data_IF_641903209858
#
_entry.id   IF_641903209858
#
_cell.length_a   1.000
_cell.length_b   1.000
_cell.length_c   1.000
_cell.angle_alpha   90.00
_cell.angle_beta   90.00
_cell.angle_gamma   90.00
#
_symmetry.space_group_name_H-M   'P 1'
#
loop_
_entity.id
_entity.type
_entity.pdbx_description
1 polymer ?
#
# COMPACT_ATOMS: atom_id res chain seq x y z
N UNK A 1 12.09 66.29 -52.62
CA UNK A 1 10.94 67.08 -51.92
C UNK A 1 10.21 65.63 -50.87
N UNK A 2 9.80 66.00 -49.36
CA UNK A 2 9.39 64.94 -48.91
C UNK A 2 8.15 65.69 -48.06
N UNK A 3 6.48 65.19 -47.84
CA UNK A 3 5.73 65.56 -47.41
C UNK A 3 5.93 65.09 -45.78
N UNK A 4 5.33 66.03 -45.07
CA UNK A 4 5.21 65.38 -43.82
C UNK A 4 4.26 64.12 -43.91
N UNK A 5 4.76 62.91 -43.34
CA UNK A 5 4.08 62.27 -42.44
C UNK A 5 4.50 60.74 -41.93
N UNK A 6 5.21 60.27 -43.38
CA UNK A 6 5.92 58.88 -43.43
C UNK A 6 6.76 59.12 -44.15
N UNK A 7 8.02 58.59 -44.21
CA UNK A 7 9.34 58.81 -44.35
C UNK A 7 9.33 58.24 -45.99
N UNK A 8 9.63 59.07 -47.20
CA UNK A 8 10.09 58.25 -48.27
C UNK A 8 10.92 59.51 -49.30
N UNK A 9 12.33 59.52 -49.95
CA UNK A 9 12.37 60.32 -51.10
C UNK A 9 13.66 61.20 -50.99
N UNK A 10 14.85 61.77 -51.49
CA UNK A 10 15.29 61.22 -53.19
C UNK A 10 16.68 60.50 -53.73
N UNK A 11 16.51 60.01 -54.71
CA UNK A 11 17.57 59.55 -55.67
C UNK A 11 18.36 60.47 -55.73
N UNK A 12 18.20 61.84 -55.55
CA UNK A 12 19.93 62.64 -55.62
C UNK A 12 20.03 63.10 -54.25
N UNK A 13 21.69 62.80 -54.04
CA UNK A 13 22.18 63.17 -52.66
C UNK A 13 22.55 64.61 -53.16
N UNK A 14 21.81 66.02 -52.59
CA UNK A 14 22.22 67.26 -52.71
C UNK A 14 23.38 67.05 -51.79
N UNK A 15 24.37 67.81 -52.07
CA UNK A 15 25.62 67.92 -51.81
C UNK A 15 25.77 69.36 -51.40
N UNK A 16 25.71 69.67 -50.15
CA UNK A 16 26.14 71.10 -49.93
C UNK A 16 27.68 71.22 -49.69
N UNK A 17 28.83 71.58 -50.03
CA UNK A 17 29.92 72.21 -49.86
C UNK A 17 30.06 72.59 -48.05
N UNK A 18 31.26 72.32 -47.97
CA UNK A 18 31.75 72.66 -46.23
C UNK A 18 32.70 73.75 -46.58
N UNK A 19 32.39 74.79 -46.66
CA UNK A 19 33.37 76.46 -46.64
C UNK A 19 33.67 77.05 -45.30
N UNK A 20 35.24 76.52 -45.00
CA UNK A 20 35.38 77.72 -44.06
C UNK A 20 34.86 77.12 -42.78
N UNK A 21 34.27 75.43 -42.97
CA UNK A 21 34.06 74.55 -41.69
C UNK A 21 32.48 74.81 -41.64
N UNK A 22 31.73 75.80 -42.20
CA UNK A 22 30.10 76.53 -42.14
C UNK A 22 29.84 75.58 -43.19
N UNK A 23 28.55 75.33 -43.16
CA UNK A 23 27.70 74.60 -43.79
C UNK A 23 26.53 74.91 -43.40
N UNK A 24 25.27 75.56 -44.71
CA UNK A 24 24.59 76.10 -44.87
C UNK A 24 23.16 75.52 -45.81
N UNK A 25 22.22 74.65 -45.83
CA UNK A 25 20.98 74.49 -46.10
C UNK A 25 19.61 74.57 -45.70
N UNK A 26 18.62 74.18 -46.68
CA UNK A 26 17.30 74.80 -46.14
C UNK A 26 16.88 72.97 -45.67
N UNK A 27 16.38 72.67 -44.82
CA UNK A 27 15.58 71.68 -44.74
C UNK A 27 14.04 71.75 -44.26
N UNK A 28 13.52 70.83 -44.52
CA UNK A 28 11.89 70.78 -43.73
C UNK A 28 12.09 70.10 -42.66
N UNK A 29 11.02 70.95 -41.40
CA UNK A 29 11.14 70.23 -39.94
C UNK A 29 10.97 68.74 -40.08
N UNK A 30 11.54 67.99 -39.09
CA UNK A 30 11.33 66.62 -38.77
C UNK A 30 12.76 65.93 -38.41
N UNK A 31 12.57 64.75 -38.01
CA UNK A 31 13.62 63.77 -38.39
C UNK A 31 14.52 63.82 -39.67
N UNK A 32 16.02 63.85 -39.54
CA UNK A 32 17.01 63.77 -40.28
C UNK A 32 18.22 63.36 -40.55
N UNK A 33 18.88 62.84 -41.14
CA UNK A 33 20.60 62.58 -41.23
C UNK A 33 21.79 63.05 -42.44
N UNK A 34 22.18 63.73 -41.46
CA UNK A 34 23.63 64.54 -42.03
C UNK A 34 24.07 63.38 -42.56
N UNK A 35 25.07 62.99 -44.16
CA UNK A 35 26.07 61.89 -43.93
C UNK A 35 27.19 62.92 -44.36
N UNK A 36 28.29 62.56 -43.74
CA UNK A 36 29.72 63.29 -43.80
C UNK A 36 29.59 62.97 -45.26
N UNK A 37 30.09 63.12 -46.38
CA UNK A 37 30.90 62.59 -47.15
C UNK A 37 32.63 63.39 -47.26
N UNK A 38 33.36 62.23 -47.43
CA UNK A 38 34.93 63.06 -47.72
C UNK A 38 35.28 61.81 -49.02
N UNK A 39 36.07 62.58 -50.30
CA UNK A 39 36.58 61.85 -51.51
C UNK A 39 35.64 60.65 -51.93
N UNK A 40 34.15 61.33 -52.01
CA UNK A 40 33.07 60.87 -52.62
C UNK A 40 32.87 59.45 -51.32
N UNK A 41 33.08 59.19 -50.37
CA UNK A 41 32.87 57.88 -49.41
C UNK A 41 31.90 58.80 -48.33
N UNK A 42 30.77 58.18 -47.61
CA UNK A 42 30.01 58.53 -46.33
C UNK A 42 31.18 58.34 -45.50
N UNK A 43 31.64 59.63 -44.51
CA UNK A 43 32.16 59.06 -43.16
C UNK A 43 31.68 58.97 -42.27
N UNK A 44 30.82 59.23 -42.20
CA UNK A 44 29.70 59.52 -40.57
C UNK A 44 28.81 60.08 -41.00
N UNK A 45 27.71 59.58 -40.07
CA UNK A 45 26.11 60.23 -40.35
C UNK A 45 25.52 60.49 -38.65
N UNK A 46 25.39 61.89 -38.81
CA UNK A 46 24.39 62.18 -37.42
C UNK A 46 23.05 62.02 -37.82
N UNK A 47 22.21 62.04 -36.90
CA UNK A 47 21.08 62.44 -36.72
C UNK A 47 20.40 63.97 -36.47
N UNK A 48 20.00 64.58 -36.86
CA UNK A 48 19.49 65.76 -37.07
C UNK A 48 17.53 65.86 -36.28
N UNK A 49 17.43 66.89 -35.98
CA UNK A 49 15.57 66.89 -35.53
C UNK A 49 15.61 68.46 -36.13
N UNK A 50 15.71 68.88 -36.82
CA UNK A 50 15.05 70.30 -37.47
C UNK A 50 13.70 70.42 -37.16
N UNK A 51 13.80 72.13 -36.15
CA UNK A 51 12.30 71.86 -35.28
C UNK A 51 11.59 73.01 -36.84
N UNK A 52 10.44 73.49 -36.07
CA UNK A 52 9.55 74.56 -36.96
C UNK A 52 9.98 75.76 -37.15
N UNK A 53 11.30 76.19 -36.32
CA UNK A 53 11.78 77.93 -36.09
C UNK A 53 12.72 78.13 -37.66
N UNK A 54 12.48 79.62 -38.10
CA UNK A 54 13.07 79.97 -39.15
C UNK A 54 14.11 79.68 -39.39
N UNK A 55 15.02 79.70 -38.38
CA UNK A 55 16.76 79.61 -38.62
C UNK A 55 16.96 78.70 -37.64
N UNK A 56 17.88 77.93 -37.60
CA UNK A 56 18.45 76.56 -36.19
C UNK A 56 19.81 76.70 -36.48
N UNK A 57 20.84 76.35 -35.34
CA UNK A 57 22.00 76.16 -36.03
C UNK A 57 22.07 74.47 -35.74
N UNK A 58 23.69 74.08 -36.48
CA UNK A 58 23.36 72.51 -36.10
C UNK A 58 23.80 71.71 -35.03
N UNK A 59 24.10 72.67 -34.34
CA UNK A 59 24.27 72.04 -33.31
C UNK A 59 23.05 72.24 -32.17
N UNK A 60 22.60 73.33 -32.02
CA UNK A 60 20.56 72.91 -31.98
C UNK A 60 19.98 71.45 -32.63
N UNK A 61 19.79 71.48 -33.54
CA UNK A 61 19.22 70.40 -33.90
C UNK A 61 19.92 69.21 -34.06
N UNK A 62 20.91 68.76 -33.68
CA UNK A 62 21.51 67.47 -33.30
C UNK A 62 21.43 67.69 -31.70
N UNK A 63 21.60 68.45 -30.66
CA UNK A 63 20.86 68.37 -29.39
C UNK A 63 19.41 67.85 -29.75
N UNK A 64 18.85 68.35 -30.01
CA UNK A 64 16.89 67.89 -30.11
C UNK A 64 16.61 66.96 -30.45
N UNK A 65 17.50 65.97 -31.96
CA UNK A 65 17.62 65.01 -31.97
C UNK A 65 17.92 63.31 -30.92
N UNK A 66 18.83 64.20 -30.39
CA UNK A 66 19.29 63.40 -28.78
C UNK A 66 18.60 63.11 -27.76
N UNK A 67 17.87 64.70 -27.23
CA UNK A 67 16.86 64.25 -26.57
C UNK A 67 15.65 63.94 -27.07
N UNK A 68 15.10 63.92 -28.36
CA UNK A 68 13.97 62.98 -28.37
C UNK A 68 14.68 61.55 -28.57
N UNK A 69 15.65 60.94 -28.73
CA UNK A 69 16.02 59.54 -28.47
C UNK A 69 16.35 59.16 -27.32
N UNK A 70 16.94 60.33 -26.60
CA UNK A 70 17.01 59.89 -24.74
C UNK A 70 14.97 59.66 -24.55
N UNK A 71 14.76 60.64 -24.52
CA UNK A 71 12.73 60.44 -24.41
C UNK A 71 12.05 59.07 -25.09
N UNK A 72 12.70 58.40 -25.93
CA UNK A 72 12.31 57.45 -26.79
C UNK A 72 12.64 56.07 -25.76
N UNK A 73 13.95 56.47 -25.72
CA UNK A 73 14.69 55.09 -24.55
C UNK A 73 14.21 55.30 -23.31
N UNK A 74 13.35 56.70 -22.68
CA UNK A 74 13.07 56.45 -21.21
C UNK A 74 11.28 55.69 -21.15
N UNK A 75 10.41 55.64 -22.32
CA UNK A 75 9.60 55.35 -22.78
C UNK A 75 10.03 53.52 -22.65
N UNK A 76 10.88 53.27 -23.38
CA UNK A 76 11.29 52.07 -23.81
C UNK A 76 11.47 50.94 -22.09
N UNK A 77 12.21 51.78 -21.51
CA UNK A 77 12.63 51.33 -20.42
C UNK A 77 11.61 51.66 -19.16
N UNK A 78 10.17 52.15 -19.66
CA UNK A 78 9.34 52.15 -18.48
C UNK A 78 8.56 51.03 -19.17
N UNK A 79 8.52 50.62 -20.46
CA UNK A 79 7.84 49.32 -20.96
C UNK A 79 8.52 48.24 -20.98
N UNK A 80 9.95 48.11 -20.80
CA UNK A 80 10.19 47.21 -20.44
C UNK A 80 10.18 46.97 -18.90
N UNK A 81 9.84 48.10 -17.70
CA UNK A 81 9.82 47.70 -16.09
C UNK A 81 8.69 47.15 -16.25
N UNK A 82 7.19 47.64 -16.81
CA UNK A 82 6.12 47.10 -16.76
C UNK A 82 5.59 46.13 -17.13
N UNK A 83 6.46 45.49 -18.25
CA UNK A 83 6.75 43.92 -18.80
C UNK A 83 7.20 43.06 -17.93
N UNK A 84 8.20 43.54 -17.30
CA UNK A 84 8.89 42.43 -16.10
C UNK A 84 8.04 42.35 -14.67
N UNK A 85 7.22 43.32 -14.86
CA UNK A 85 6.04 43.55 -13.80
C UNK A 85 5.07 42.56 -13.73
N UNK A 86 4.87 42.64 -15.24
CA UNK A 86 3.31 41.69 -15.68
C UNK A 86 3.98 40.00 -15.36
N UNK A 87 5.19 39.87 -16.35
CA UNK A 87 5.56 38.53 -16.22
C UNK A 87 5.59 37.97 -14.99
N UNK A 88 6.75 38.70 -13.63
CA UNK A 88 6.14 38.43 -12.26
C UNK A 88 4.98 38.09 -11.71
N UNK A 89 4.04 38.94 -12.30
CA UNK A 89 3.00 38.65 -11.38
C UNK A 89 1.81 37.39 -11.95
N UNK A 90 2.30 37.26 -13.79
CA UNK A 90 2.09 35.95 -14.37
C UNK A 90 2.45 34.73 -13.53
N UNK A 91 3.99 34.38 -13.13
CA UNK A 91 4.38 33.60 -12.69
C UNK A 91 4.33 33.32 -11.18
N UNK A 92 4.00 34.92 -10.63
CA UNK A 92 3.01 34.43 -9.36
C UNK A 92 1.86 33.39 -9.12
N UNK A 93 1.25 33.68 -10.42
CA UNK A 93 -0.70 33.36 -10.68
C UNK A 93 -0.64 31.93 -10.91
N UNK A 94 0.75 31.67 -12.06
CA UNK A 94 1.04 30.82 -12.28
C UNK A 94 0.93 29.41 -11.16
N UNK A 95 1.87 30.43 -10.48
CA UNK A 95 2.36 29.14 -8.74
C UNK A 95 1.21 29.02 -8.34
N UNK A 96 0.58 30.27 -7.72
CA UNK A 96 -0.91 29.74 -6.62
C UNK A 96 -1.79 28.72 -7.30
N UNK A 97 -1.52 28.67 -8.91
CA UNK A 97 -2.70 27.49 -9.34
C UNK A 97 -1.94 26.46 -9.49
N UNK A 98 -0.93 26.20 -9.57
CA UNK A 98 0.10 24.60 -9.40
C UNK A 98 -0.49 24.79 -7.92
N UNK A 99 -0.22 25.10 -6.75
CA UNK A 99 -0.18 25.27 -5.80
C UNK A 99 -1.94 25.03 -5.41
N UNK A 100 -2.70 24.96 -6.26
CA UNK A 100 -4.27 24.95 -5.87
C UNK A 100 -4.54 23.58 -7.00
N UNK A 101 -4.36 23.24 -7.75
CA UNK A 101 -4.10 21.89 -8.23
C UNK A 101 -3.38 21.14 -7.39
N UNK A 102 -2.24 20.46 -7.18
CA UNK A 102 -1.62 20.16 -5.91
C UNK A 102 -2.48 19.99 -4.73
N UNK A 103 -3.22 21.15 -4.06
CA UNK A 103 -4.39 20.93 -3.01
C UNK A 103 -5.59 20.61 -3.06
N UNK A 104 -5.96 20.36 -4.74
CA UNK A 104 -7.41 19.29 -5.39
C UNK A 104 -6.69 17.89 -5.25
N UNK A 105 -5.57 17.78 -5.98
CA UNK A 105 -5.06 16.06 -6.05
C UNK A 105 -4.99 15.51 -4.74
N UNK A 106 -4.30 16.00 -3.74
CA UNK A 106 -4.45 15.83 -2.32
C UNK A 106 -5.71 15.45 -1.42
N UNK A 107 -6.52 16.81 -2.07
CA UNK A 107 -7.68 16.31 -1.28
C UNK A 107 -8.73 15.16 -2.07
N UNK A 108 -8.33 14.97 -3.33
CA UNK A 108 -9.21 13.80 -3.70
C UNK A 108 -8.53 12.45 -3.60
N UNK A 109 -7.10 12.38 -3.31
CA UNK A 109 -6.31 11.48 -3.09
C UNK A 109 -7.34 11.49 -1.12
N UNK A 110 -7.23 12.01 -0.40
CA UNK A 110 -7.84 12.25 0.66
C UNK A 110 -9.34 11.55 0.60
N UNK A 111 -10.10 11.70 -0.03
CA UNK A 111 -11.75 11.47 -0.66
C UNK A 111 -11.32 9.94 -0.71
N UNK A 112 -11.02 9.49 -1.54
CA UNK A 112 -10.84 8.32 -2.04
C UNK A 112 -10.00 7.22 -1.08
N UNK A 113 -9.47 7.75 -0.22
CA UNK A 113 -9.14 7.31 1.04
C UNK A 113 -10.38 7.01 2.46
N UNK A 114 -11.25 8.02 2.20
CA UNK A 114 -12.31 8.39 3.18
C UNK A 114 -13.27 6.79 2.25
N UNK A 115 -13.31 7.27 0.82
CA UNK A 115 -14.48 6.09 0.23
C UNK A 115 -13.94 4.42 0.95
N UNK A 116 -12.57 4.15 0.76
CA UNK A 116 -12.21 2.79 1.40
C UNK A 116 -12.40 3.19 2.63
N UNK A 117 -12.07 3.87 3.53
CA UNK A 117 -12.46 3.38 5.03
C UNK A 117 -14.25 3.53 5.18
N UNK A 118 -14.90 3.84 4.25
CA UNK A 118 -16.42 3.93 4.66
C UNK A 118 -17.19 2.30 3.82
N UNK A 119 -16.35 1.73 2.98
CA UNK A 119 -16.50 -0.18 2.59
C UNK A 119 -15.78 -0.48 3.65
N UNK A 120 -14.90 0.10 4.55
CA UNK A 120 -14.44 -1.23 5.35
C UNK A 120 -15.39 -1.36 6.28
N UNK A 121 -15.64 -0.31 6.51
CA UNK A 121 -16.64 0.35 8.10
C UNK A 121 -18.10 -0.55 7.48
N UNK A 122 -18.25 -0.22 6.59
CA UNK A 122 -19.50 -1.26 6.11
C UNK A 122 -19.58 -2.75 5.82
N UNK A 123 -18.35 -3.51 5.33
CA UNK A 123 -18.05 -4.42 5.73
C UNK A 123 -17.65 -5.32 7.32
N UNK A 124 -17.42 -4.82 7.87
CA UNK A 124 -17.41 -4.51 9.71
C UNK A 124 -19.01 -4.87 9.64
N UNK A 125 -19.79 -3.88 9.72
CA UNK A 125 -21.08 -3.81 10.09
C UNK A 125 -21.62 -4.99 9.70
N UNK A 126 -21.65 -5.43 8.45
CA UNK A 126 -21.75 -6.80 8.05
C UNK A 126 -21.80 -7.86 8.69
N UNK A 127 -20.72 -8.09 8.95
CA UNK A 127 -20.28 -9.13 10.06
C UNK A 127 -20.75 -9.00 11.47
N UNK A 128 -20.50 -7.89 11.80
CA UNK A 128 -21.22 -7.71 13.27
C UNK A 128 -22.78 -8.42 13.93
N UNK A 129 -23.62 -7.57 12.45
CA UNK A 129 -25.21 -8.62 11.76
C UNK A 129 -25.34 -9.75 12.09
N UNK A 130 -24.07 -10.90 11.55
CA UNK A 130 -24.17 -11.92 11.21
C UNK A 130 -23.61 -12.36 12.91
N UNK A 131 -22.76 -11.87 13.21
CA UNK A 131 -22.42 -12.52 14.76
C UNK A 131 -23.76 -12.29 15.64
N UNK A 132 -24.46 -11.11 15.49
CA UNK A 132 -25.51 -11.08 16.27
C UNK A 132 -26.58 -11.89 15.87
N UNK A 133 -27.02 -12.22 14.80
CA UNK A 133 -27.99 -13.02 14.42
C UNK A 133 -27.78 -14.57 14.90
N UNK A 134 -26.46 -14.93 14.85
CA UNK A 134 -25.61 -16.39 15.03
C UNK A 134 -25.84 -16.49 17.00
N UNK A 135 -25.91 -15.32 17.36
CA UNK A 135 -25.74 -15.06 19.09
C UNK A 135 -27.40 -15.55 19.17
N UNK A 136 -28.24 -14.33 18.21
CA UNK A 136 -29.43 -14.89 18.67
C UNK A 136 -30.23 -16.45 18.99
N UNK A 137 -29.31 -17.01 17.92
CA UNK A 137 -29.86 -19.04 17.59
C UNK A 137 -29.10 -19.69 18.97
N UNK A 138 -27.81 -19.14 18.92
CA UNK A 138 -27.39 -19.76 20.31
C UNK A 138 -28.22 -19.62 21.83
N UNK A 139 -28.98 -18.59 21.28
CA UNK A 139 -29.92 -18.05 23.19
C UNK A 139 -30.90 -18.58 23.01
N UNK A 140 -31.48 -18.43 21.88
CA UNK A 140 -32.85 -19.46 21.52
C UNK A 140 -32.58 -21.38 21.93
N UNK A 141 -31.67 -21.77 21.27
CA UNK A 141 -31.31 -23.02 21.72
C UNK A 141 -30.67 -23.68 23.16
N UNK A 142 -30.33 -22.62 23.73
CA UNK A 142 -30.36 -22.40 25.07
C UNK A 142 -31.36 -21.94 25.85
N UNK A 143 -32.56 -21.55 26.00
CA UNK A 143 -33.64 -20.94 26.28
C UNK A 143 -34.33 -22.88 26.21
N UNK A 144 -34.66 -23.25 25.00
CA UNK A 144 -35.09 -24.96 24.68
C UNK A 144 -34.40 -25.91 26.22
N UNK A 145 -33.25 -25.81 25.81
CA UNK A 145 -32.40 -26.78 26.33
C UNK A 145 -32.39 -26.34 28.35
N UNK A 146 -32.54 -25.01 28.38
CA UNK A 146 -33.18 -24.64 29.95
C UNK A 146 -34.96 -25.54 30.09
N UNK A 147 -35.65 -25.21 29.49
CA UNK A 147 -37.04 -25.49 29.48
C UNK A 147 -36.78 -27.24 29.55
N UNK A 148 -36.11 -27.86 28.96
CA UNK A 148 -36.36 -29.32 28.89
C UNK A 148 -35.52 -29.76 29.93
N UNK A 149 -34.49 -29.35 30.67
CA UNK A 149 -33.93 -29.66 31.92
C UNK A 149 -34.73 -29.40 33.10
N UNK A 150 -35.75 -28.26 33.09
CA UNK A 150 -36.26 -27.98 34.31
C UNK A 150 -37.97 -29.00 33.77
N UNK A 151 -38.11 -29.55 32.89
CA UNK A 151 -39.27 -30.38 32.64
C UNK A 151 -38.67 -31.68 33.44
N UNK A 152 -37.52 -32.13 33.16
CA UNK A 152 -36.45 -33.39 33.35
C UNK A 152 -36.61 -33.22 34.74
N UNK A 153 -36.35 -32.08 35.67
CA UNK A 153 -36.04 -32.20 37.34
C UNK A 153 -37.49 -31.87 37.75
N UNK A 154 -38.57 -31.38 37.58
CA UNK A 154 -40.26 -32.01 37.64
C UNK A 154 -40.01 -33.36 37.58
N UNK A 155 -39.99 -34.07 36.79
CA UNK A 155 -40.58 -35.20 36.80
C UNK A 155 -39.54 -36.10 37.67
N UNK A 156 -38.07 -36.04 37.61
CA UNK A 156 -37.58 -36.38 38.86
C UNK A 156 -38.23 -36.11 40.31
N UNK A 157 -38.33 -35.12 40.49
CA UNK A 157 -39.31 -34.70 41.61
C UNK A 157 -40.44 -35.57 42.01
N UNK A 158 -41.74 -35.96 41.22
CA UNK A 158 -42.51 -36.23 40.98
C UNK A 158 -42.63 -37.60 41.25
N UNK A 159 -41.24 -38.36 40.52
CA UNK A 159 -40.70 -39.74 40.96
C UNK A 159 -40.25 -39.83 42.29
N UNK A 160 -39.71 -38.98 42.98
CA UNK A 160 -39.19 -39.04 44.00
C UNK A 160 -40.31 -38.50 45.23
N UNK A 161 -40.96 -38.04 45.15
CA UNK A 161 -42.47 -37.87 45.91
C UNK A 161 -43.08 -39.50 45.72
N UNK A 162 -43.27 -39.75 44.91
CA UNK A 162 -43.95 -41.54 44.53
C UNK A 162 -43.19 -42.30 45.30
N UNK A 163 -41.60 -42.40 45.48
CA UNK A 163 -40.85 -43.42 46.18
C UNK A 163 -40.69 -43.21 47.77
N UNK A 164 -40.56 -41.81 47.64
CA UNK A 164 -40.99 -41.28 49.32
C UNK A 164 -42.23 -41.81 50.23
N UNK A 165 -43.33 -41.85 49.26
CA UNK A 165 -44.99 -42.28 49.87
C UNK A 165 -45.13 -43.80 49.61
N UNK A 166 -44.49 -44.82 48.82
CA UNK A 166 -44.54 -45.47 48.92
C UNK A 166 -43.48 -46.61 50.03
N UNK A 167 -42.04 -45.81 50.50
CA UNK A 167 -41.60 -46.09 51.54
C UNK A 167 -42.26 -45.79 52.83
N UNK A 168 -43.26 -44.27 53.08
CA UNK A 168 -43.64 -44.41 54.26
C UNK A 168 -44.71 -45.57 54.36
N UNK A 169 -45.83 -45.91 53.42
CA UNK A 169 -47.05 -46.69 53.04
C UNK A 169 -46.24 -48.70 53.95
N UNK A 170 -44.92 -48.61 53.16
CA UNK A 170 -44.36 -49.96 53.63
C UNK A 170 -44.06 -49.68 55.12
N UNK A 171 -43.58 -48.56 55.81
CA UNK A 171 -43.13 -48.62 57.29
C UNK A 171 -44.15 -48.36 57.99
N UNK A 172 -45.35 -48.01 57.59
CA UNK A 172 -46.81 -48.00 58.46
C UNK A 172 -47.43 -49.09 58.43
N UNK A 173 -47.27 -50.20 57.44
CA UNK A 173 -47.90 -51.34 57.14
C UNK A 173 -46.94 -52.45 57.95
N UNK A 174 -45.88 -52.08 57.95
CA UNK A 174 -44.90 -53.27 58.46
C UNK A 174 -45.71 -53.46 60.36
N UNK A 175 -46.03 -54.75 60.66
CA UNK A 175 -45.91 -55.25 62.16
C UNK A 175 -45.58 -56.65 62.64
N UNK A 176 -45.04 -56.60 63.41
CA UNK A 176 -45.14 -58.08 63.66
C UNK A 176 -45.94 -58.90 64.95
N UNK A 177 -46.49 -60.08 64.56
CA UNK A 177 -47.19 -60.36 65.44
C UNK A 177 -46.69 -61.98 65.63
N UNK A 178 -45.70 -62.02 66.97
CA UNK A 178 -44.88 -62.83 67.14
C UNK A 178 -43.68 -63.34 66.30
N UNK A 179 -43.72 -64.57 65.30
CA UNK A 179 -42.92 -65.00 64.45
C UNK A 179 -43.30 -64.38 62.89
N UNK A 180 -44.21 -64.05 63.00
CA UNK A 180 -45.10 -63.69 61.58
C UNK A 180 -44.82 -61.93 61.35
N UNK A 181 -44.32 -62.00 60.13
CA UNK A 181 -44.31 -60.55 59.55
C UNK A 181 -45.40 -60.04 58.48
N UNK A 182 -45.95 -59.09 59.12
CA UNK A 182 -47.12 -58.37 58.44
C UNK A 182 -46.59 -57.00 57.46
N UNK A 183 -46.74 -57.31 55.98
CA UNK A 183 -46.02 -56.36 55.60
C UNK A 183 -47.68 -55.97 54.08
N UNK A 184 -48.24 -54.45 54.32
CA UNK A 184 -48.99 -54.17 53.18
C UNK A 184 -50.37 -54.83 53.19
N UNK A 185 -50.69 -55.50 54.51
CA UNK A 185 -51.70 -56.44 54.90
C UNK A 185 -51.58 -57.60 54.53
N UNK A 186 -50.40 -57.99 54.30
CA UNK A 186 -50.47 -59.52 53.38
C UNK A 186 -49.37 -59.72 55.25
N UNK A 187 -50.07 -61.49 55.75
CA UNK A 187 -49.17 -61.98 56.77
C UNK A 187 -48.53 -62.99 56.22
N UNK A 188 -47.37 -63.10 56.54
CA UNK A 188 -46.52 -64.64 56.42
C UNK A 188 -47.21 -65.51 56.86
N UNK A 189 -46.51 -66.87 56.51
CA UNK A 189 -47.08 -68.06 57.51
C UNK A 189 -45.29 -67.55 58.43
N UNK A 190 -46.08 -68.70 59.31
CA UNK A 190 -44.88 -68.65 60.54
C UNK A 190 -43.39 -68.75 60.29
N UNK A 191 -42.86 -67.62 60.79
CA UNK A 191 -41.21 -67.61 60.16
C UNK A 191 -39.68 -68.43 60.60
N UNK A 192 -40.20 -69.31 61.80
CA UNK A 192 -39.63 -70.26 62.81
C UNK A 192 -39.55 -71.72 62.05
N UNK A 193 -40.88 -71.80 61.53
CA UNK A 193 -40.70 -73.29 60.68
C UNK A 193 -41.27 -74.08 62.17
N UNK A 194 -41.88 -75.25 61.55
CA UNK A 194 -41.67 -76.48 62.45
C UNK A 194 -39.51 -76.24 62.96
N UNK A 195 -39.29 -76.58 64.46
CA UNK A 195 -38.31 -76.24 64.57
C UNK A 195 -37.28 -77.94 64.52
N UNK A 196 -36.45 -77.70 63.31
CA UNK A 196 -35.88 -78.26 62.87
C UNK A 196 -34.84 -79.15 63.63
N UNK A 197 -34.20 -80.43 63.75
CA UNK A 197 -33.19 -80.59 64.46
C UNK A 197 -32.03 -80.21 64.08
N UNK A 198 -30.96 -78.96 64.76
CA UNK A 198 -29.89 -78.75 64.54
C UNK A 198 -28.91 -78.68 63.52
N UNK A 199 -29.39 -78.36 62.16
CA UNK A 199 -28.33 -77.81 61.43
C UNK A 199 -27.24 -77.34 61.51
N UNK A 200 -26.06 -78.46 61.39
CA UNK A 200 -24.50 -78.68 61.41
C UNK A 200 -24.31 -76.99 61.59
N UNK A 201 -23.68 -76.14 62.56
CA UNK A 201 -23.73 -74.94 62.75
C UNK A 201 -22.54 -74.09 62.40
N UNK A 202 -21.22 -75.02 61.99
CA UNK A 202 -20.03 -74.42 61.56
C UNK A 202 -19.57 -75.36 60.43
N UNK A 203 -18.45 -74.34 59.56
CA UNK A 203 -18.33 -74.43 58.14
C UNK A 203 -18.06 -75.49 57.87
N UNK A 204 -17.47 -76.40 58.66
CA UNK A 204 -17.22 -77.46 58.36
C UNK A 204 -18.64 -78.44 58.24
N UNK A 205 -19.61 -78.28 58.13
CA UNK A 205 -20.93 -78.73 58.39
C UNK A 205 -21.45 -78.88 57.04
N UNK A 206 -21.13 -77.92 56.09
CA UNK A 206 -21.45 -77.70 54.83
C UNK A 206 -21.05 -78.59 54.19
N UNK A 207 -21.93 -79.73 53.57
CA UNK A 207 -21.69 -80.84 52.15
C UNK A 207 -21.90 -80.40 50.89
N UNK A 208 -21.22 -81.05 50.01
CA UNK A 208 -21.09 -80.57 48.46
C UNK A 208 -20.70 -79.07 48.47
N UNK A 209 -20.25 -78.21 48.99
CA UNK A 209 -18.77 -76.81 49.20
C UNK A 209 -17.64 -76.72 48.54
N UNK A 210 -17.33 -76.04 46.88
CA UNK A 210 -16.32 -76.12 46.44
C UNK A 210 -15.07 -75.52 47.73
N UNK A 211 -14.39 -76.29 47.78
CA UNK A 211 -12.74 -75.99 48.42
C UNK A 211 -12.49 -74.43 48.51
N UNK A 212 -12.12 -74.17 47.07
CA UNK A 212 -11.66 -73.19 46.32
C UNK A 212 -12.79 -72.73 44.73
N UNK A 213 -12.69 -71.02 45.55
CA UNK A 213 -13.61 -70.50 44.51
C UNK A 213 -11.81 -69.55 43.34
N UNK A 214 -11.44 -70.81 42.38
CA UNK A 214 -10.45 -69.95 42.12
C UNK A 214 -10.74 -68.45 40.99
N UNK A 215 -10.62 -67.52 41.20
CA UNK A 215 -10.45 -66.44 39.92
C UNK A 215 -9.71 -66.95 38.71
N UNK A 216 -11.04 -67.27 37.77
CA UNK A 216 -10.27 -67.20 36.43
C UNK A 216 -10.46 -66.55 35.72
N UNK A 217 -9.15 -65.82 34.84
CA UNK A 217 -9.08 -65.18 34.06
C UNK A 217 -9.86 -65.29 32.99
N UNK A 218 -10.89 -64.18 32.39
CA UNK A 218 -11.45 -63.97 31.23
C UNK A 218 -11.03 -63.32 30.69
N UNK A 219 -11.23 -63.29 28.75
CA UNK A 219 -10.83 -62.31 28.37
C UNK A 219 -12.30 -61.73 27.48
N UNK A 220 -11.49 -60.47 26.90
CA UNK A 220 -12.92 -60.00 26.11
C UNK A 220 -11.72 -60.13 24.31
N UNK A 221 -12.67 -60.25 23.26
CA UNK A 221 -12.10 -59.98 22.06
C UNK A 221 -12.54 -58.74 21.68
N UNK A 222 -11.81 -57.96 20.79
CA UNK A 222 -12.44 -57.03 19.96
C UNK A 222 -13.63 -57.37 20.01
N UNK A 223 -13.68 -58.25 18.56
CA UNK A 223 -15.61 -58.91 18.18
C UNK A 223 -16.42 -58.77 19.16
N UNK A 224 -16.16 -58.75 20.86
CA UNK A 224 -17.31 -58.74 21.58
C UNK A 224 -17.80 -57.28 21.78
N UNK A 225 -17.16 -56.25 21.25
CA UNK A 225 -17.34 -54.71 21.23
C UNK A 225 -18.00 -54.34 19.80
N UNK A 226 -19.49 -54.43 19.81
CA UNK A 226 -20.23 -54.01 18.44
C UNK A 226 -20.13 -52.96 17.97
N UNK A 227 -19.82 -51.93 18.87
CA UNK A 227 -19.70 -50.17 18.31
C UNK A 227 -18.70 -49.87 18.06
N UNK A 228 -17.33 -50.37 18.43
CA UNK A 228 -15.65 -50.00 18.32
C UNK A 228 -15.88 -50.23 16.95
N UNK A 229 -14.85 -48.77 16.24
CA UNK A 229 -15.11 -48.35 14.63
C UNK A 229 -14.20 -48.92 14.31
N UNK A 230 -13.83 -48.91 12.41
CA UNK A 230 -12.68 -49.96 11.92
C UNK A 230 -11.29 -48.82 12.08
N UNK A 231 -10.33 -49.34 12.32
CA UNK A 231 -9.00 -48.49 12.25
C UNK A 231 -8.48 -48.80 10.91
N UNK A 232 -8.22 -47.47 9.77
CA UNK A 232 -7.73 -47.87 8.51
C UNK A 232 -6.41 -46.88 8.64
N UNK A 233 -5.31 -47.36 7.69
CA UNK A 233 -4.81 -46.66 7.02
C UNK A 233 -4.79 -45.64 6.08
N UNK A 234 -4.98 -44.47 6.41
CA UNK A 234 -5.62 -43.59 5.86
C UNK A 234 -6.76 -42.69 6.36
N UNK A 235 -7.53 -41.72 6.01
CA UNK A 235 -8.63 -40.78 5.95
C UNK A 235 -9.47 -41.81 5.49
N UNK A 236 -10.38 -42.41 5.93
CA UNK A 236 -11.42 -43.11 5.55
C UNK A 236 -12.76 -42.35 6.35
N UNK A 237 -13.74 -42.82 5.89
CA UNK A 237 -14.96 -41.91 6.43
C UNK A 237 -15.35 -43.05 7.47
N UNK A 238 -15.95 -42.59 8.85
CA UNK A 238 -16.37 -43.60 10.09
C UNK A 238 -15.29 -43.89 11.04
N UNK A 239 -14.05 -44.48 10.22
CA UNK A 239 -12.81 -45.08 10.89
C UNK A 239 -12.36 -44.19 11.86
N UNK A 240 -11.31 -44.79 12.66
CA UNK A 240 -10.48 -44.20 13.58
C UNK A 240 -8.89 -44.02 12.56
N UNK A 241 -8.14 -43.41 12.53
CA UNK A 241 -6.94 -43.41 11.79
C UNK A 241 -6.17 -44.20 12.50
N UNK A 242 -5.34 -44.88 11.93
CA UNK A 242 -4.31 -46.12 12.46
C UNK A 242 -2.57 -45.19 11.96
N UNK A 243 -1.57 -45.06 12.76
CA UNK A 243 -0.47 -44.85 12.73
C UNK A 243 0.62 -45.88 12.02
N UNK A 244 0.77 -44.91 10.90
CA UNK A 244 1.84 -46.17 10.26
C UNK A 244 3.05 -46.67 11.60
N UNK A 245 4.14 -47.87 10.71
CA UNK A 245 5.04 -48.72 11.77
C UNK A 245 5.87 -47.52 12.12
N UNK A 246 6.24 -46.57 11.17
CA UNK A 246 7.28 -45.46 11.71
C UNK A 246 6.38 -44.54 12.27
N UNK A 247 5.60 -44.40 13.20
CA UNK A 247 4.62 -43.32 13.89
C UNK A 247 3.90 -42.24 13.07
N UNK A 248 3.91 -42.16 11.88
CA UNK A 248 3.37 -41.40 11.51
C UNK A 248 2.06 -41.54 10.81
N UNK A 249 1.82 -39.98 10.26
CA UNK A 249 -0.19 -40.29 9.69
C UNK A 249 -0.60 -39.56 8.43
N UNK A 250 -0.64 -40.17 7.74
CA UNK A 250 -0.54 -39.62 6.13
C UNK A 250 -1.86 -38.42 5.38
N UNK A 251 -1.70 -37.44 5.69
CA UNK A 251 -3.17 -36.44 5.64
C UNK A 251 -2.96 -35.60 4.40
N UNK A 252 -3.92 -35.56 3.37
CA UNK A 252 -3.82 -34.89 2.61
C UNK A 252 -3.41 -33.25 2.38
N UNK A 253 -3.10 -32.55 1.08
CA UNK A 253 -2.98 -31.05 1.34
C UNK A 253 -4.30 -30.58 1.95
N UNK A 254 -4.86 -29.17 2.78
CA UNK A 254 -5.71 -28.93 2.70
C UNK A 254 -6.48 -28.13 1.79
N UNK A 255 -8.00 -28.25 1.38
CA UNK A 255 -8.90 -27.77 0.56
C UNK A 255 -9.58 -26.70 0.99
N UNK A 256 -10.12 -27.17 2.15
CA UNK A 256 -10.75 -25.70 3.00
C UNK A 256 -10.17 -25.92 4.20
N UNK A 257 -11.25 -24.37 4.90
CA UNK A 257 -11.22 -24.28 6.22
C UNK A 257 -11.32 -25.36 6.74
N UNK A 258 -10.61 -25.80 8.90
CA UNK A 258 -10.65 -26.68 9.07
C UNK A 258 -10.57 -28.26 8.65
N UNK A 259 -9.75 -28.10 7.92
CA UNK A 259 -8.41 -29.68 7.50
C UNK A 259 -7.65 -29.18 8.11
N UNK A 260 -6.89 -31.00 8.27
CA UNK A 260 -5.75 -31.22 8.88
C UNK A 260 -4.82 -30.74 8.05
N UNK A 261 -3.80 -30.04 8.43
CA UNK A 261 -2.60 -29.71 7.14
C UNK A 261 -1.64 -30.27 7.60
N UNK A 262 -0.67 -30.62 6.67
CA UNK A 262 0.82 -31.24 6.87
C UNK A 262 2.02 -30.14 7.70
N UNK A 263 2.67 -29.79 7.83
CA UNK A 263 3.67 -29.28 7.97
C UNK A 263 4.64 -28.29 7.19
N UNK A 264 4.81 -29.22 6.26
CA UNK A 264 5.50 -28.74 4.65
C UNK A 264 4.17 -27.80 4.33
N UNK A 265 3.27 -28.00 4.08
CA UNK A 265 2.07 -26.66 3.94
C UNK A 265 1.93 -25.79 4.23
N UNK A 266 1.53 -26.01 5.59
CA UNK A 266 2.20 -24.82 6.74
C UNK A 266 3.47 -24.04 6.48
N UNK A 267 4.63 -24.54 6.22
CA UNK A 267 5.92 -23.93 6.72
C UNK A 267 6.02 -23.50 4.72
N UNK A 268 5.46 -23.94 3.82
CA UNK A 268 5.76 -23.41 2.45
C UNK A 268 4.50 -22.51 2.31
N UNK A 269 2.96 -21.98 2.51
CA UNK A 269 2.34 -21.27 2.87
C UNK A 269 3.07 -19.85 4.09
N UNK A 270 3.88 -19.91 4.79
CA UNK A 270 4.17 -19.00 5.50
C UNK A 270 5.18 -18.60 4.72
N UNK A 271 6.40 -19.31 4.41
CA UNK A 271 7.31 -18.97 3.19
C UNK A 271 7.32 -18.30 2.40
N UNK A 272 5.85 -18.33 1.28
CA UNK A 272 5.32 -17.39 0.49
C UNK A 272 4.80 -16.16 1.31
N UNK A 273 3.82 -16.09 2.06
CA UNK A 273 3.53 -15.05 2.67
C UNK A 273 4.78 -14.17 3.25
N UNK A 274 5.68 -14.68 3.54
CA UNK A 274 7.18 -13.98 4.04
C UNK A 274 7.82 -13.51 2.91
N UNK A 275 8.08 -14.21 1.84
CA UNK A 275 8.25 -13.61 0.64
C UNK A 275 7.84 -13.18 -0.09
N UNK A 276 6.12 -12.55 -0.29
CA UNK A 276 5.25 -11.68 -0.78
C UNK A 276 5.65 -10.18 -0.11
N UNK A 277 6.62 -10.12 1.15
CA UNK A 277 6.48 -8.93 2.40
C UNK A 277 7.59 -8.26 1.90
N UNK A 278 8.55 -8.90 1.19
CA UNK A 278 10.52 -8.96 1.49
C UNK A 278 10.54 -7.60 0.18
N UNK A 279 11.16 -6.51 0.42
CA UNK A 279 11.66 -5.95 -0.60
C UNK A 279 10.83 -4.42 -0.43
N UNK A 280 10.04 -4.30 0.74
CA UNK A 280 9.22 -3.08 0.91
C UNK A 280 10.19 -1.85 0.75
N UNK A 281 9.46 -0.71 0.48
CA UNK A 281 10.65 0.33 0.95
C UNK A 281 9.61 1.07 2.28
N UNK A 282 10.18 1.21 3.10
CA UNK A 282 9.63 2.19 3.89
C UNK A 282 9.94 3.54 4.16
N UNK A 283 9.47 4.58 4.26
CA UNK A 283 10.08 6.05 4.65
C UNK A 283 9.67 6.56 5.98
N UNK A 284 11.05 6.66 6.44
CA UNK A 284 11.38 7.58 7.91
C UNK A 284 11.72 8.86 7.46
N UNK A 285 11.27 9.96 8.78
CA UNK A 285 11.88 11.05 8.68
C UNK A 285 14.00 11.40 8.88
N UNK A 286 13.86 10.55 9.88
CA UNK A 286 15.48 10.61 10.39
C UNK A 286 16.27 9.20 10.31
N UNK A 287 17.53 9.25 10.50
CA UNK A 287 18.56 8.26 10.34
C UNK A 287 18.43 7.44 12.00
N UNK A 288 17.99 8.00 12.91
CA UNK A 288 17.78 7.44 13.88
C UNK A 288 16.08 6.40 14.08
N UNK A 289 15.47 7.22 13.41
CA UNK A 289 14.17 6.07 13.19
C UNK A 289 14.30 5.18 11.91
N UNK A 290 15.05 5.00 11.18
CA UNK A 290 15.95 4.11 10.40
C UNK A 290 16.24 2.75 11.17
N UNK A 291 17.11 2.89 11.86
CA UNK A 291 17.74 2.25 12.89
C UNK A 291 16.40 1.77 14.08
N UNK A 292 15.63 2.37 14.22
CA UNK A 292 14.75 1.88 15.29
C UNK A 292 13.24 1.32 14.35
N UNK A 293 13.50 1.35 12.94
CA UNK A 293 12.74 0.78 11.95
C UNK A 293 13.11 -1.00 11.94
N UNK A 294 14.28 -1.14 12.17
CA UNK A 294 14.84 -2.41 11.43
C UNK A 294 14.42 -3.31 11.79
N UNK A 295 14.04 -3.30 13.24
CA UNK A 295 13.65 -4.39 13.64
C UNK A 295 12.31 -4.72 13.36
N UNK A 296 11.35 -4.24 12.92
CA UNK A 296 9.89 -4.18 12.36
C UNK A 296 10.13 -4.59 11.04
N UNK A 297 10.62 -4.52 10.44
CA UNK A 297 10.81 -4.75 8.51
C UNK A 297 11.94 -6.52 8.69
N UNK A 298 11.06 -6.40 7.68
CA UNK A 298 12.04 -8.09 6.80
C UNK A 298 13.55 -8.23 6.34
N UNK A 299 14.33 -8.92 6.73
CA UNK A 299 15.15 -9.41 6.03
C UNK A 299 15.12 -9.20 4.38
N UNK A 300 16.12 -8.31 3.49
CA UNK A 300 15.42 -7.61 2.03
C UNK A 300 14.71 -6.27 2.17
N UNK A 301 14.40 -6.05 3.03
CA UNK A 301 13.17 -4.91 3.24
C UNK A 301 14.31 -3.36 2.96
N UNK A 302 13.64 -2.36 2.38
CA UNK A 302 14.36 -1.10 2.64
C UNK A 302 13.88 0.19 3.36
N UNK A 303 14.51 1.02 3.89
CA UNK A 303 14.28 1.57 5.10
C UNK A 303 15.20 3.24 4.12
N UNK A 304 14.25 3.98 3.36
CA UNK A 304 14.33 5.44 2.87
C UNK A 304 14.41 6.50 3.96
N UNK A 305 15.47 7.58 4.30
CA UNK A 305 15.38 8.39 5.08
C UNK A 305 14.92 9.68 4.03
N UNK A 306 13.95 10.66 4.51
CA UNK A 306 13.17 11.46 3.44
C UNK A 306 14.35 12.44 3.63
N UNK A 307 14.64 12.80 5.09
CA UNK A 307 15.66 14.13 5.09
C UNK A 307 16.54 13.85 4.47
N UNK A 308 17.73 12.76 3.98
CA UNK A 308 18.49 12.80 3.53
C UNK A 308 18.65 12.21 2.36
N UNK A 309 17.82 11.40 2.01
CA UNK A 309 17.25 10.15 0.63
C UNK A 309 18.16 9.30 0.51
N UNK A 310 18.81 9.01 2.16
CA UNK A 310 19.74 7.64 2.18
C UNK A 310 19.03 6.43 2.46
N UNK A 311 19.65 5.15 1.52
CA UNK A 311 18.60 4.04 1.87
C UNK A 311 19.42 3.05 2.18
N UNK A 312 18.78 2.10 3.13
CA UNK A 312 19.58 0.85 3.76
C UNK A 312 18.60 -0.31 3.56
N UNK A 313 19.56 -1.30 3.33
CA UNK A 313 18.75 -2.28 3.18
C UNK A 313 18.78 -3.49 4.83
N UNK A 314 17.79 -3.79 5.83
CA UNK A 314 17.87 -4.67 6.44
C UNK A 314 18.43 -5.86 5.95
N UNK A 315 19.54 -6.38 6.39
CA UNK A 315 20.45 -7.72 6.62
C UNK A 315 20.55 -8.25 7.60
N UNK A 316 20.82 -8.91 7.64
CA UNK A 316 21.44 -10.41 8.89
C UNK A 316 21.84 -9.31 9.73
N UNK A 317 23.14 -8.70 8.95
CA UNK A 317 23.78 -7.96 9.93
C UNK A 317 23.69 -7.07 10.70
N UNK A 318 22.25 -6.00 10.03
CA UNK A 318 21.84 -4.89 10.54
C UNK A 318 21.88 -4.17 9.05
N UNK A 319 21.09 -2.61 8.86
CA UNK A 319 21.05 -1.82 7.97
C UNK A 319 22.88 -2.10 7.35
N UNK A 320 22.41 -2.19 6.51
CA UNK A 320 23.34 -1.67 5.28
C UNK A 320 23.16 -0.89 4.20
N UNK A 321 24.03 0.26 4.51
CA UNK A 321 23.89 1.19 3.85
C UNK A 321 24.28 0.79 2.08
N UNK A 322 22.68 1.17 1.29
CA UNK A 322 22.37 0.50 -0.20
C UNK A 322 23.15 2.00 -0.71
N UNK A 323 22.72 3.31 -0.40
CA UNK A 323 23.16 4.71 -1.31
C UNK A 323 22.39 5.74 -0.77
N UNK A 324 23.77 6.73 -0.80
CA UNK A 324 24.26 8.08 -0.13
C UNK A 324 23.41 9.18 -1.20
N UNK A 325 23.40 10.49 -0.54
CA UNK A 325 21.84 10.88 -1.22
C UNK A 325 22.45 11.44 -2.69
N UNK A 326 23.49 11.70 -3.31
CA UNK A 326 24.17 11.58 -4.26
C UNK A 326 23.48 10.38 -5.09
N UNK A 327 23.54 9.26 -4.67
CA UNK A 327 23.29 8.10 -5.86
C UNK A 327 21.95 7.55 -5.83
N UNK A 328 20.84 8.39 -5.22
CA UNK A 328 19.56 8.04 -5.30
C UNK A 328 18.64 9.28 -6.11
N UNK A 329 17.78 9.08 -7.22
CA UNK A 329 17.33 10.14 -7.76
C UNK A 329 15.93 9.86 -7.93
N UNK A 330 14.66 10.59 -7.32
CA UNK A 330 13.27 10.42 -7.74
C UNK A 330 13.20 11.47 -9.49
N UNK A 331 12.58 10.27 -10.24
CA UNK A 331 12.27 10.66 -11.63
C UNK A 331 10.60 11.01 -12.13
N UNK A 332 10.11 12.15 -11.63
CA UNK A 332 8.32 11.70 -12.37
C UNK A 332 8.20 11.65 -13.44
N UNK A 333 7.34 10.84 -13.80
CA UNK A 333 7.09 10.75 -15.12
C UNK A 333 5.73 11.79 -15.22
N UNK A 334 5.11 12.34 -16.39
CA UNK A 334 3.87 12.90 -16.28
C UNK A 334 3.47 12.89 -17.82
N UNK A 335 2.12 13.05 -18.19
CA UNK A 335 1.43 12.90 -19.15
C UNK A 335 1.97 13.90 -20.20
N UNK A 336 2.59 13.70 -21.32
CA UNK A 336 2.81 14.96 -21.92
C UNK A 336 2.03 14.52 -23.71
N UNK A 337 1.64 15.95 -24.30
CA UNK A 337 1.33 15.78 -25.69
C UNK A 337 2.11 15.34 -27.11
N UNK A 338 1.84 13.66 -26.92
CA UNK A 338 3.08 12.75 -27.22
C UNK A 338 2.70 11.09 -27.10
N UNK A 339 3.89 10.36 -27.71
CA UNK A 339 3.24 8.88 -27.69
C UNK A 339 4.46 8.47 -26.14
N UNK A 340 5.31 9.52 -25.61
CA UNK A 340 5.96 8.93 -24.21
C UNK A 340 5.48 10.31 -23.59
N UNK A 341 6.10 10.04 -21.93
CA UNK A 341 6.09 10.77 -21.11
C UNK A 341 6.82 11.50 -20.80
N UNK A 342 6.78 12.56 -20.13
CA UNK A 342 7.47 13.80 -19.94
C UNK A 342 8.14 13.81 -18.44
N UNK A 343 10.03 13.69 -18.26
CA UNK A 343 10.37 12.90 -16.88
C UNK A 343 10.69 14.79 -17.00
N UNK A 344 10.69 14.49 -14.91
CA UNK A 344 11.54 15.34 -14.31
C UNK A 344 11.98 15.09 -12.63
N UNK A 345 12.85 15.86 -12.05
CA UNK A 345 13.58 15.22 -11.19
C UNK A 345 14.48 16.18 -11.06
N UNK A 346 15.16 15.79 -9.68
CA UNK A 346 16.59 16.11 -9.43
C UNK A 346 17.18 15.24 -10.61
N UNK A 347 18.87 15.59 -10.99
CA UNK A 347 18.92 15.22 -11.84
C UNK A 347 21.12 15.27 -11.28
N UNK A 348 21.17 14.25 -10.88
CA UNK A 348 22.57 13.53 -10.43
C UNK A 348 23.62 13.50 -11.21
N UNK A 349 24.93 13.33 -11.14
CA UNK A 349 26.00 13.70 -12.32
C UNK A 349 25.99 12.05 -13.51
N UNK A 350 25.08 11.56 -12.65
CA UNK A 350 24.68 9.96 -13.70
C UNK A 350 23.74 9.90 -14.44
N UNK A 351 23.08 10.65 -14.45
CA UNK A 351 21.72 10.82 -15.33
C UNK A 351 21.42 11.77 -15.61
N UNK A 352 20.71 12.17 -16.97
CA UNK A 352 20.35 13.32 -17.23
C UNK A 352 18.78 13.12 -18.03
N UNK A 353 18.33 14.14 -17.25
CA UNK A 353 16.22 14.16 -18.00
C UNK A 353 16.41 14.65 -19.74
N UNK A 354 16.11 13.94 -20.91
CA UNK A 354 16.12 14.23 -22.35
C UNK A 354 14.13 14.79 -22.55
N UNK A 355 14.17 15.07 -23.45
CA UNK A 355 12.99 15.13 -24.00
C UNK A 355 11.82 14.21 -23.75
N UNK A 356 11.71 13.34 -23.57
CA UNK A 356 10.75 12.26 -23.56
C UNK A 356 11.59 10.60 -23.03
N UNK A 357 12.64 11.28 -22.03
CA UNK A 357 13.68 9.90 -21.78
C UNK A 357 14.25 10.32 -21.18
N UNK A 358 14.72 9.09 -19.69
CA UNK A 358 15.49 9.64 -18.75
C UNK A 358 16.90 9.12 -19.56
N UNK A 359 18.06 9.13 -19.08
CA UNK A 359 19.60 8.78 -19.60
C UNK A 359 20.40 8.83 -18.89
N UNK A 360 20.60 7.74 -18.41
CA UNK A 360 21.70 6.83 -17.37
C UNK A 360 23.12 6.48 -17.68
N UNK A 361 24.21 7.54 -17.35
CA UNK A 361 25.42 7.00 -17.60
C UNK A 361 25.67 5.16 -17.55
N UNK A 362 26.73 4.30 -17.86
CA UNK A 362 27.30 3.34 -18.01
C UNK A 362 27.12 3.04 -16.19
N UNK A 363 26.69 1.65 -15.66
CA UNK A 363 26.55 1.58 -14.51
C UNK A 363 25.82 0.12 -14.12
N UNK A 364 25.57 0.18 -13.15
CA UNK A 364 24.92 -0.56 -12.31
C UNK A 364 23.29 0.38 -11.42
N UNK A 365 22.46 0.04 -11.50
CA UNK A 365 21.47 0.97 -11.06
C UNK A 365 20.47 -0.28 -10.31
N UNK A 366 19.53 -0.09 -9.40
CA UNK A 366 18.43 -0.41 -8.95
C UNK A 366 17.20 0.54 -9.58
N UNK A 367 16.21 0.27 -9.97
CA UNK A 367 15.13 0.72 -10.49
C UNK A 367 14.09 0.36 -9.78
N UNK A 368 13.29 0.70 -9.23
CA UNK A 368 12.06 1.12 -8.35
C UNK A 368 10.93 2.01 -9.20
N UNK A 369 9.71 1.30 -8.95
CA UNK A 369 8.37 1.43 -10.07
C UNK A 369 7.62 1.09 -9.62
N UNK A 370 6.75 2.48 -9.26
CA UNK A 370 5.33 2.26 -8.88
C UNK A 370 4.78 1.26 -9.61
N UNK A 371 3.18 0.46 -8.90
CA UNK A 371 2.41 -0.78 -9.44
C UNK A 371 2.04 -0.64 -11.14
N UNK A 372 1.83 0.98 -11.57
CA UNK A 372 1.50 1.28 -13.06
C UNK A 372 2.38 1.85 -13.56
N UNK A 373 3.56 1.43 -13.90
CA UNK A 373 4.66 2.50 -14.61
C UNK A 373 5.44 1.60 -15.07
N UNK A 374 5.35 1.32 -16.24
CA UNK A 374 6.46 -0.04 -17.00
C UNK A 374 7.49 1.18 -17.84
N UNK A 375 8.85 0.94 -17.86
CA UNK A 375 10.07 1.76 -18.44
C UNK A 375 10.48 0.71 -18.89
N UNK A 376 10.86 1.24 -20.76
CA UNK A 376 11.24 0.45 -21.52
C UNK A 376 12.67 0.83 -21.79
N UNK A 377 13.48 -0.04 -21.82
CA UNK A 377 15.26 0.26 -22.59
C UNK A 377 14.64 0.52 -24.18
N UNK A 378 15.29 1.32 -24.92
CA UNK A 378 15.55 1.04 -26.19
C UNK A 378 17.06 1.00 -26.31
N UNK A 379 17.32 -0.24 -27.29
CA UNK A 379 18.11 -0.89 -27.65
C UNK A 379 18.08 -1.20 -29.30
N UNK A 380 18.71 -1.33 -30.24
CA UNK A 380 18.14 -2.17 -31.70
C UNK A 380 17.34 -3.02 -31.32
N UNK A 381 16.45 -3.52 -32.47
CA UNK A 381 15.30 -4.08 -31.89
C UNK A 381 15.41 -5.65 -32.07
N UNK A 382 16.21 -6.07 -30.67
CA UNK A 382 16.04 -7.65 -30.12
C UNK A 382 15.75 -7.31 -29.05
N UNK A 383 14.92 -7.67 -28.53
CA UNK A 383 13.98 -8.33 -26.95
C UNK A 383 14.51 -7.95 -26.05
N UNK A 384 15.26 -6.65 -25.39
CA UNK A 384 15.94 -6.80 -24.22
C UNK A 384 14.73 -6.83 -22.96
N UNK A 385 14.80 -7.84 -22.18
CA UNK A 385 13.73 -8.43 -20.99
C UNK A 385 13.47 -6.66 -19.88
N UNK A 386 12.09 -6.62 -19.87
CA UNK A 386 11.37 -5.38 -19.23
C UNK A 386 12.47 -5.19 -18.14
N UNK A 387 12.88 -3.49 -18.17
CA UNK A 387 12.97 -3.51 -16.58
C UNK A 387 11.75 -3.96 -15.60
N UNK A 388 12.56 -5.37 -15.09
CA UNK A 388 11.53 -5.72 -13.91
C UNK A 388 10.96 -4.87 -12.96
N UNK A 389 9.85 -4.51 -12.69
CA UNK A 389 9.51 -3.80 -11.69
C UNK A 389 10.21 -3.77 -10.46
N UNK A 390 11.17 -3.20 -10.03
CA UNK A 390 11.94 -3.25 -8.43
C UNK A 390 13.31 -4.18 -9.22
N UNK A 391 13.53 -4.24 -10.33
CA UNK A 391 14.70 -5.07 -10.85
C UNK A 391 16.57 -4.14 -10.97
N UNK A 392 17.52 -4.91 -10.92
CA UNK A 392 19.05 -4.30 -11.36
C UNK A 392 18.71 -4.37 -13.16
N UNK A 393 19.27 -3.01 -13.17
CA UNK A 393 19.52 -2.60 -14.54
C UNK A 393 21.15 -2.60 -14.43
N UNK A 394 22.06 -3.59 -15.41
CA UNK A 394 23.55 -3.17 -15.47
C UNK A 394 23.45 -2.78 -17.16
N UNK A 395 24.67 -2.14 -17.61
CA UNK A 395 24.57 -1.33 -18.64
C UNK A 395 26.21 -0.70 -18.69
N UNK A 396 27.06 -1.70 -19.91
CA UNK A 396 28.61 -0.96 -20.16
C UNK A 396 28.34 -0.03 -20.81
N UNK A 397 26.69 0.39 -21.39
CA UNK A 397 26.85 1.60 -22.05
C UNK A 397 25.88 2.87 -21.36
N UNK A 398 25.71 3.76 -22.11
CA UNK A 398 24.82 4.70 -21.83
C UNK A 398 22.87 4.06 -22.07
N UNK A 399 22.14 4.42 -20.99
CA UNK A 399 20.78 3.85 -21.59
C UNK A 399 19.96 4.86 -20.95
N UNK A 400 18.82 4.66 -22.29
CA UNK A 400 17.98 5.21 -22.07
C UNK A 400 16.40 4.67 -21.54
N UNK A 401 16.06 4.92 -20.46
CA UNK A 401 14.52 4.78 -20.29
C UNK A 401 13.42 5.53 -21.17
N UNK A 402 12.16 4.80 -20.96
CA UNK A 402 11.25 5.10 -21.76
C UNK A 402 9.66 4.53 -21.04
N UNK A 403 8.73 5.67 -20.94
CA UNK A 403 7.65 5.63 -20.52
C UNK A 403 6.57 5.95 -21.18
N UNK A 404 5.66 4.93 -21.85
CA UNK A 404 4.89 5.17 -22.69
C UNK A 404 3.67 6.15 -21.98
N UNK A 405 3.60 6.93 -22.74
CA UNK A 405 2.16 8.56 -22.25
C UNK A 405 0.77 8.09 -22.21
N UNK A 406 0.49 6.70 -22.20
CA UNK A 406 -0.76 6.31 -21.94
C UNK A 406 -1.03 7.08 -20.36
N UNK A 407 -2.37 7.38 -20.47
CA UNK A 407 -3.65 8.18 -19.17
C UNK A 407 -2.95 7.64 -18.06
N UNK A 408 -2.22 6.71 -17.61
CA UNK A 408 -2.01 6.01 -16.17
C UNK A 408 -0.47 6.37 -15.75
N UNK A 409 0.34 7.30 -16.58
CA UNK A 409 1.67 6.33 -16.40
C UNK A 409 2.05 8.01 -15.56
N UNK A 410 1.50 8.33 -14.64
CA UNK A 410 1.99 9.65 -13.43
C UNK A 410 2.51 9.01 -12.49
N UNK A 411 3.82 9.20 -12.15
CA UNK A 411 4.42 8.74 -10.80
C UNK A 411 6.22 8.66 -11.12
N UNK A 412 6.56 8.76 -9.32
CA UNK A 412 7.80 8.89 -9.32
C UNK A 412 8.59 7.85 -9.26
N UNK A 413 9.64 7.25 -9.89
CA UNK A 413 10.51 6.33 -10.10
C UNK A 413 11.90 6.41 -9.39
N UNK A 414 12.43 5.94 -8.37
CA UNK A 414 13.62 5.88 -7.96
C UNK A 414 14.92 5.05 -8.79
N UNK A 415 15.84 5.61 -9.17
CA UNK A 415 16.76 5.10 -9.68
C UNK A 415 17.87 5.57 -8.41
N UNK A 416 18.45 4.09 -8.29
CA UNK A 416 19.61 4.30 -7.05
C UNK A 416 20.99 3.66 -8.22
N UNK A 417 22.11 4.70 -8.35
CA UNK A 417 23.40 3.94 -8.50
C UNK A 417 23.91 3.35 -7.01
N UNK A 418 23.89 1.90 -8.04
CA UNK A 418 25.10 0.46 -7.00
C UNK A 418 26.56 0.70 -6.93
N UNK A 419 27.18 1.03 -6.04
CA UNK A 419 28.54 0.85 -6.47
C UNK A 419 29.11 -0.23 -6.61
#
# INVERSE_FOLDING_TARGET
MRTHVEGVVTTGNDRFPVDGGEVSFTAVPGPAVLALISQGRAVDTIPILVGDAATQTLRQVVSAAKVADDATQREIEKLAAQAVELVDSSVENAKKAQDGATRAETAAGNAKTSETNAASSSSGAKSSASAASSSASKAATSEKNAAKSASAAATSASSAKADADRAANIASSTSWNGDKLTVNGQTSPSLRGPKGDSGASAWDDITGKPSTFPPRSHTHRKADITDLPSFAEGIVEGSVPRRGSDGTFFVREPQKEGHVATKSYVDTAIAAEKARTVGMVWMVETEDQAKAKETSCQKGDFIQVAATGTAYQVTNAGLKLVSTPTSTAGFTTETSSGSWAKWTGKTPAWAEIGSSFLILTPGRYRVECPSRIVPYKMGPMESLPNVEKDGIVEADRTIQIYCPSRADSVGTIFVTRLA
#
